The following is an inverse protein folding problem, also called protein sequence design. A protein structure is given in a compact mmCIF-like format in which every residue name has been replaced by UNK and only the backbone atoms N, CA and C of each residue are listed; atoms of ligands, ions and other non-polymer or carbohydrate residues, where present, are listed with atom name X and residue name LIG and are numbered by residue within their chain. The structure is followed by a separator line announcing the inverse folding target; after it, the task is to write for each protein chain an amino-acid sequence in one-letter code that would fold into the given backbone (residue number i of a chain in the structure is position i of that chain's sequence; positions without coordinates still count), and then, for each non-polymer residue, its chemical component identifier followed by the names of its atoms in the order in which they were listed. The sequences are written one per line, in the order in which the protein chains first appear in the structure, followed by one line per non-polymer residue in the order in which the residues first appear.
data_IF_367652392461
#
_entry.id   IF_367652392461
#
_cell.length_a   1.000
_cell.length_b   1.000
_cell.length_c   1.000
_cell.angle_alpha   90.00
_cell.angle_beta   90.00
_cell.angle_gamma   90.00
#
_symmetry.space_group_name_H-M   'P 1'
#
loop_
_entity.id
_entity.type
_entity.pdbx_description
1 polymer ?
#
# COMPACT_ATOMS: atom_id res chain seq x y z
N UNK A 1 7.92 -47.47 12.25
CA UNK A 1 7.60 -46.40 12.29
C UNK A 1 6.13 -46.30 13.02
N UNK A 2 5.97 -45.84 14.18
CA UNK A 2 4.66 -45.93 14.65
C UNK A 2 4.04 -44.31 14.29
N UNK A 3 2.99 -43.94 13.44
CA UNK A 3 2.83 -42.62 12.87
C UNK A 3 2.55 -41.79 14.10
N UNK A 4 2.91 -40.63 14.71
CA UNK A 4 2.54 -39.87 15.27
C UNK A 4 1.14 -39.84 15.93
N UNK A 5 0.86 -39.47 17.53
CA UNK A 5 -0.57 -39.86 17.91
C UNK A 5 -1.59 -38.37 17.29
N UNK A 6 -2.21 -38.18 16.96
CA UNK A 6 -3.04 -36.99 16.66
C UNK A 6 -2.88 -35.94 17.55
N UNK A 7 -2.91 -36.08 19.75
CA UNK A 7 -2.31 -35.42 20.41
C UNK A 7 -1.04 -34.72 20.80
N UNK A 8 -0.01 -35.82 19.79
CA UNK A 8 0.80 -35.35 20.30
C UNK A 8 1.81 -34.50 18.71
N UNK A 9 0.53 -34.61 17.81
CA UNK A 9 0.78 -33.54 16.65
C UNK A 9 -0.12 -32.16 17.35
N UNK A 10 -1.02 -32.13 17.37
CA UNK A 10 -1.85 -30.83 18.40
C UNK A 10 -0.64 -30.40 19.39
N UNK A 11 0.30 -31.39 20.46
CA UNK A 11 1.15 -30.41 21.33
C UNK A 11 2.52 -30.23 20.30
N UNK A 12 2.78 -30.31 19.40
CA UNK A 12 3.63 -30.10 18.28
C UNK A 12 3.45 -28.47 17.55
N UNK A 13 1.65 -28.72 18.01
CA UNK A 13 1.55 -27.08 17.02
C UNK A 13 1.58 -26.17 17.87
N UNK A 14 1.13 -26.64 19.41
CA UNK A 14 1.25 -25.56 20.35
C UNK A 14 2.43 -24.91 21.09
N UNK A 15 3.44 -25.60 20.36
CA UNK A 15 5.05 -25.70 20.81
C UNK A 15 5.15 -24.12 19.75
N UNK A 16 5.02 -24.62 18.31
CA UNK A 16 5.22 -23.58 17.05
C UNK A 16 4.62 -22.82 17.77
N UNK A 17 3.32 -22.26 17.77
CA UNK A 17 2.30 -20.73 18.20
C UNK A 17 3.33 -20.11 19.05
N UNK A 18 3.46 -20.96 20.42
CA UNK A 18 4.03 -20.22 21.55
C UNK A 18 5.59 -19.62 20.68
N UNK A 19 6.15 -20.41 20.15
CA UNK A 19 7.76 -19.46 19.37
C UNK A 19 7.15 -18.47 18.21
N UNK A 20 6.25 -18.84 17.57
CA UNK A 20 5.71 -17.43 16.97
C UNK A 20 4.72 -16.01 17.47
N UNK A 21 4.61 -16.52 18.44
CA UNK A 21 4.26 -15.47 19.72
C UNK A 21 5.40 -14.56 20.21
N UNK A 22 6.40 -15.65 20.73
CA UNK A 22 7.60 -15.17 21.28
C UNK A 22 8.45 -14.27 20.14
N UNK A 23 8.21 -14.40 18.62
CA UNK A 23 8.97 -14.13 18.03
C UNK A 23 8.57 -12.60 17.49
N UNK A 24 7.03 -12.30 17.51
CA UNK A 24 6.07 -11.30 17.30
C UNK A 24 6.56 -10.68 18.61
N UNK A 25 6.91 -11.01 19.65
CA UNK A 25 6.97 -9.71 20.31
C UNK A 25 8.29 -9.49 20.63
N UNK A 26 9.40 -10.21 20.51
CA UNK A 26 10.45 -9.61 20.20
C UNK A 26 10.78 -8.62 19.34
N UNK A 27 10.05 -8.79 17.97
CA UNK A 27 10.30 -8.08 16.84
C UNK A 27 9.44 -6.62 17.40
N UNK A 28 8.73 -6.67 18.40
CA UNK A 28 7.85 -5.12 18.38
C UNK A 28 9.20 -4.73 19.39
N UNK A 29 9.81 -5.45 20.45
CA UNK A 29 11.02 -4.95 20.98
C UNK A 29 11.99 -4.27 20.24
N UNK A 30 12.07 -4.81 18.99
CA UNK A 30 13.04 -4.36 18.20
C UNK A 30 12.67 -2.81 17.39
N UNK A 31 11.25 -2.80 17.29
CA UNK A 31 10.72 -2.18 16.22
C UNK A 31 10.65 -0.32 17.77
N UNK A 32 9.92 -0.89 19.35
CA UNK A 32 10.64 0.13 19.60
C UNK A 32 11.48 0.56 20.46
N UNK A 33 12.67 0.04 19.88
CA UNK A 33 14.38 0.73 20.08
C UNK A 33 14.60 0.90 18.78
N UNK A 34 13.92 1.03 17.54
CA UNK A 34 14.16 1.37 16.40
C UNK A 34 13.79 2.81 16.69
N UNK A 35 12.43 2.88 16.77
CA UNK A 35 11.40 4.14 17.14
C UNK A 35 11.98 5.64 18.01
N UNK A 36 12.60 4.69 19.01
CA UNK A 36 13.70 5.61 19.79
C UNK A 36 15.01 6.14 19.73
N UNK A 37 15.35 5.33 18.73
CA UNK A 37 16.56 6.00 17.83
C UNK A 37 16.28 6.75 17.11
N UNK A 38 15.19 7.18 16.18
CA UNK A 38 14.91 8.00 15.46
C UNK A 38 14.67 9.65 15.64
N UNK A 39 14.99 10.18 15.43
CA UNK A 39 14.47 11.58 15.56
C UNK A 39 13.14 11.70 15.36
N UNK A 40 11.98 12.68 16.42
CA UNK A 40 10.93 12.88 16.83
C UNK A 40 10.11 13.15 15.53
N UNK A 41 9.25 12.83 15.30
CA UNK A 41 8.04 13.11 14.11
C UNK A 41 8.70 12.52 12.98
N UNK A 42 8.03 12.05 12.06
CA UNK A 42 7.81 11.74 10.69
C UNK A 42 6.69 10.41 10.48
N UNK A 43 6.74 9.93 9.59
CA UNK A 43 5.86 8.91 9.38
C UNK A 43 6.86 7.35 8.65
N UNK A 44 6.43 7.06 10.05
CA UNK A 44 7.29 5.64 10.06
C UNK A 44 7.06 4.31 8.70
N UNK A 45 6.30 5.07 7.78
CA UNK A 45 5.87 3.88 6.70
C UNK A 45 7.32 3.97 5.81
N UNK A 46 7.16 2.64 5.69
CA UNK A 46 8.76 2.40 4.27
C UNK A 46 8.29 1.70 3.16
N UNK A 47 7.59 2.20 2.13
CA UNK A 47 6.69 1.52 1.17
C UNK A 47 7.64 0.80 0.51
N UNK A 48 8.62 0.98 0.01
CA UNK A 48 9.47 -0.07 -1.20
C UNK A 48 10.62 -0.54 -0.31
N UNK A 49 11.00 -0.63 1.25
CA UNK A 49 11.40 -1.80 2.26
C UNK A 49 10.30 -2.96 2.21
N UNK A 50 9.46 -2.37 2.41
CA UNK A 50 7.90 -3.34 2.55
C UNK A 50 7.90 -4.28 1.55
N UNK A 51 7.88 -3.52 0.05
CA UNK A 51 7.44 -3.91 -0.56
C UNK A 51 8.53 -5.21 -1.29
N UNK A 52 9.93 -4.91 -0.89
CA UNK A 52 11.27 -5.96 -0.88
C UNK A 52 10.79 -6.84 0.36
N UNK A 53 10.43 -6.82 1.02
CA UNK A 53 10.14 -7.73 2.46
C UNK A 53 8.98 -8.41 1.83
N UNK A 54 8.07 -8.04 1.83
CA UNK A 54 6.84 -9.10 0.78
C UNK A 54 7.25 -9.65 -0.77
N UNK A 55 8.17 -9.47 -1.78
CA UNK A 55 8.58 -10.29 -2.79
C UNK A 55 9.40 -11.15 -2.32
N UNK A 56 10.17 -10.49 -1.39
CA UNK A 56 10.79 -11.65 -1.14
C UNK A 56 10.07 -12.88 -0.31
N UNK A 57 9.28 -12.69 0.67
CA UNK A 57 8.90 -13.81 1.40
C UNK A 57 7.96 -14.81 0.58
N UNK A 58 7.16 -13.97 -0.41
CA UNK A 58 6.07 -14.12 -1.27
C UNK A 58 7.25 -15.49 -2.56
N UNK A 59 8.40 -14.74 -2.59
CA UNK A 59 9.20 -15.63 -3.77
C UNK A 59 9.60 -16.99 -2.68
N UNK A 60 10.30 -16.78 -1.65
CA UNK A 60 11.10 -18.03 -1.26
C UNK A 60 10.06 -18.84 -0.36
N UNK A 61 8.51 -18.53 -0.46
CA UNK A 61 7.12 -19.53 0.22
C UNK A 61 7.38 -20.68 -0.36
N UNK A 62 7.50 -21.92 0.24
CA UNK A 62 6.79 -23.04 -0.29
C UNK A 62 6.16 -24.18 0.70
N UNK A 63 5.65 -24.49 0.18
CA UNK A 63 4.49 -25.62 0.86
C UNK A 63 2.81 -25.56 0.83
N UNK A 64 2.07 -25.84 1.35
CA UNK A 64 1.06 -25.96 1.40
C UNK A 64 0.21 -24.56 1.70
N UNK A 65 0.76 -24.11 2.84
CA UNK A 65 0.01 -22.68 2.79
C UNK A 65 -0.18 -21.47 2.40
N UNK A 66 -1.28 -20.98 1.93
CA UNK A 66 -1.87 -20.00 0.64
C UNK A 66 -1.01 -19.06 0.74
N UNK A 67 -0.14 -18.43 -0.25
CA UNK A 67 0.60 -16.86 -0.70
C UNK A 67 -0.22 -15.64 -0.44
N UNK A 68 -1.65 -15.95 -0.64
CA UNK A 68 -2.71 -15.27 -0.10
C UNK A 68 -2.74 -14.91 1.61
N UNK A 69 -2.38 -15.84 2.22
CA UNK A 69 -2.69 -15.52 3.46
C UNK A 69 -1.09 -15.43 4.12
N UNK A 70 0.02 -16.00 4.12
CA UNK A 70 1.01 -15.22 4.31
C UNK A 70 0.93 -14.17 4.01
N UNK A 71 0.92 -13.63 2.87
CA UNK A 71 0.81 -11.89 2.23
C UNK A 71 -0.11 -10.75 3.42
N UNK A 72 -1.45 -11.12 4.13
CA UNK A 72 -2.25 -11.13 5.12
C UNK A 72 -1.88 -10.88 6.54
N UNK A 73 -1.32 -11.93 6.43
CA UNK A 73 -0.31 -12.16 8.29
C UNK A 73 0.82 -10.74 8.17
N UNK A 74 1.42 -11.16 7.32
CA UNK A 74 2.83 -9.78 6.71
C UNK A 74 2.44 -8.59 6.90
N UNK A 75 1.28 -8.41 6.44
CA UNK A 75 0.99 -7.08 5.86
C UNK A 75 0.42 -6.21 7.52
N UNK A 76 -1.08 -7.66 8.33
CA UNK A 76 -1.42 -7.16 9.09
C UNK A 76 -0.17 -6.56 10.26
N UNK A 77 0.99 -7.61 10.24
CA UNK A 77 1.90 -7.30 11.33
C UNK A 77 2.63 -6.01 10.74
N UNK A 78 2.58 -5.83 9.61
CA UNK A 78 3.95 -4.72 9.38
C UNK A 78 2.89 -2.89 9.78
N UNK A 79 1.22 -2.95 9.58
CA UNK A 79 0.81 -1.91 9.66
C UNK A 79 1.14 -2.03 10.99
N UNK A 80 0.39 -2.81 11.90
CA UNK A 80 0.41 -2.67 13.41
C UNK A 80 1.66 -2.20 13.44
N UNK A 81 3.05 -2.58 13.38
CA UNK A 81 4.21 -1.91 13.93
C UNK A 81 4.52 -0.46 13.38
N UNK A 82 3.87 -0.18 12.07
CA UNK A 82 4.02 1.16 11.49
C UNK A 82 3.03 2.25 12.45
N UNK A 83 2.01 1.85 13.03
CA UNK A 83 0.68 2.40 13.84
C UNK A 83 1.71 2.54 15.29
N UNK A 84 2.00 1.58 15.87
CA UNK A 84 3.35 1.40 16.58
C UNK A 84 4.16 2.81 17.34
N UNK A 85 4.69 2.74 15.86
CA UNK A 85 5.53 4.09 15.26
C UNK A 85 5.04 5.77 15.10
N UNK A 86 3.86 5.35 14.99
CA UNK A 86 3.09 6.30 14.63
C UNK A 86 1.51 6.56 14.78
N UNK A 87 1.27 6.99 16.23
CA UNK A 87 -0.17 6.83 16.69
C UNK A 87 -1.03 7.19 16.02
N UNK A 88 -0.59 8.36 15.39
CA UNK A 88 -1.90 9.05 14.75
C UNK A 88 -2.26 8.64 13.21
N UNK A 89 -1.48 7.96 13.12
CA UNK A 89 -1.82 7.31 11.80
C UNK A 89 -3.21 6.85 11.48
N UNK A 90 -3.60 7.44 9.83
CA UNK A 90 -4.75 7.02 9.65
C UNK A 90 -4.92 6.82 8.17
N UNK A 91 -5.53 6.21 7.53
CA UNK A 91 -5.99 6.35 5.94
C UNK A 91 -7.52 6.87 5.47
N UNK A 92 -6.89 8.10 5.20
CA UNK A 92 -8.00 8.54 3.77
C UNK A 92 -8.49 7.53 2.74
N UNK A 93 -9.58 7.50 2.97
CA UNK A 93 -9.74 6.45 1.39
C UNK A 93 -10.79 6.81 0.55
N UNK A 94 -10.65 7.65 -0.67
CA UNK A 94 -11.64 8.17 -1.50
C UNK A 94 -12.53 6.58 -1.86
N UNK A 95 -13.40 6.68 -1.31
CA UNK A 95 -14.73 5.45 -1.43
C UNK A 95 -16.13 6.03 -1.69
N UNK A 96 -16.42 6.15 -3.42
CA UNK A 96 -17.35 6.51 -4.14
C UNK A 96 -18.53 5.60 -3.89
N UNK A 97 -19.93 6.19 -4.13
CA UNK A 97 -21.01 5.43 -3.30
C UNK A 97 -21.52 3.98 -4.33
N UNK A 98 -21.05 4.02 -5.53
CA UNK A 98 -20.94 2.93 -6.70
C UNK A 98 -20.02 1.80 -6.32
N UNK A 99 -19.05 2.46 -6.00
CA UNK A 99 -17.79 1.52 -5.75
C UNK A 99 -16.84 1.23 -4.11
N UNK A 100 -17.78 0.12 -3.44
CA UNK A 100 -17.20 0.08 -2.47
C UNK A 100 -15.71 -0.82 -1.87
N UNK A 101 -15.63 -1.30 -3.00
CA UNK A 101 -14.48 -1.94 -3.41
C UNK A 101 -13.00 -1.81 -2.86
N UNK A 102 -13.01 -0.41 -2.92
CA UNK A 102 -11.57 0.23 -2.36
C UNK A 102 -11.52 0.07 -0.97
N UNK A 103 -12.30 0.36 -0.23
CA UNK A 103 -12.57 -0.04 1.52
C UNK A 103 -11.79 -0.86 1.88
N UNK A 104 -12.24 -2.43 0.94
CA UNK A 104 -11.62 -3.87 1.00
C UNK A 104 -10.12 -3.83 0.59
N UNK A 105 -10.32 -3.00 -0.70
CA UNK A 105 -8.76 -3.14 -1.17
C UNK A 105 -8.13 -2.52 -0.23
N UNK A 106 -8.11 -1.42 0.65
CA UNK A 106 -7.18 -0.75 1.54
C UNK A 106 -6.97 -1.46 2.68
N UNK A 107 -7.95 -2.36 2.99
CA UNK A 107 -8.00 -2.98 4.12
C UNK A 107 -7.02 -4.08 4.51
N UNK A 108 -7.13 -4.37 3.08
CA UNK A 108 -5.95 -5.94 2.81
C UNK A 108 -4.40 -5.37 2.48
N UNK A 109 -4.42 -4.10 2.24
CA UNK A 109 -3.07 -3.95 2.23
C UNK A 109 -2.35 -2.93 3.47
N UNK A 110 -3.87 -2.26 4.16
CA UNK A 110 -3.15 -1.68 5.68
C UNK A 110 -3.60 -2.62 7.00
N UNK A 111 -4.54 -3.30 6.44
CA UNK A 111 -4.61 -4.29 8.21
C UNK A 111 -6.43 -3.63 8.60
N UNK A 112 -6.52 -4.15 9.82
CA UNK A 112 -7.60 -3.95 10.63
C UNK A 112 -7.10 -2.71 11.63
N UNK A 113 -5.95 -2.42 12.00
CA UNK A 113 -5.34 -1.78 13.29
C UNK A 113 -5.34 -0.15 12.79
N UNK A 114 -4.80 0.23 11.72
CA UNK A 114 -4.86 1.80 11.20
C UNK A 114 -6.56 1.93 10.94
N UNK A 115 -6.74 3.76 11.85
CA UNK A 115 -8.37 3.90 11.70
C UNK A 115 -8.23 4.21 9.77
N UNK A 116 -9.56 4.11 9.38
CA UNK A 116 -10.18 4.55 8.09
C UNK A 116 -11.13 5.73 8.35
N UNK A 117 -11.08 6.99 7.37
CA UNK A 117 -12.12 7.99 7.13
C UNK A 117 -12.15 7.71 5.99
N UNK A 118 -13.22 7.70 5.19
CA UNK A 118 -14.19 7.89 4.19
C UNK A 118 -14.40 9.21 3.42
N UNK A 119 -14.04 9.52 2.12
CA UNK A 119 -14.08 10.35 1.38
C UNK A 119 -14.45 10.13 0.31
N UNK A 120 -15.46 11.44 -0.07
CA UNK A 120 -16.43 11.15 -1.39
C UNK A 120 -15.72 11.45 -2.46
N UNK A 121 -14.62 12.01 -2.42
CA UNK A 121 -13.73 12.19 -3.72
C UNK A 121 -12.18 12.17 -3.56
N UNK A 122 -11.52 12.13 -4.41
CA UNK A 122 -10.09 12.45 -4.02
C UNK A 122 -9.61 13.70 -3.84
N UNK A 123 -10.32 14.53 -4.22
CA UNK A 123 -9.38 15.81 -3.58
C UNK A 123 -9.66 16.12 -2.41
N UNK A 124 -10.71 15.42 -1.70
CA UNK A 124 -11.21 15.53 -0.18
C UNK A 124 -10.14 14.15 0.79
N UNK A 125 -9.72 13.33 -0.18
CA UNK A 125 -8.59 12.71 0.15
C UNK A 125 -6.91 13.61 -0.01
N UNK A 126 -6.74 13.95 -0.70
CA UNK A 126 -5.52 14.79 -1.37
C UNK A 126 -5.58 15.87 0.09
N UNK A 127 -6.52 16.68 0.10
CA UNK A 127 -6.47 17.59 1.29
C UNK A 127 -6.59 16.98 2.68
N UNK A 128 -7.05 15.93 3.23
CA UNK A 128 -6.57 15.21 4.45
C UNK A 128 -5.01 15.02 4.29
N UNK A 129 -4.40 14.05 3.20
CA UNK A 129 -3.04 13.90 3.15
C UNK A 129 -2.77 15.41 3.54
N UNK A 130 -2.67 16.45 2.71
CA UNK A 130 -1.75 18.01 3.06
C UNK A 130 -1.94 18.33 4.40
N UNK A 131 -3.76 18.25 5.24
CA UNK A 131 -3.20 18.69 6.14
C UNK A 131 -2.43 17.89 7.88
N UNK A 132 -2.47 17.03 7.04
CA UNK A 132 -1.53 16.14 8.39
C UNK A 132 -0.34 15.21 7.75
N UNK A 133 0.92 15.04 8.06
CA UNK A 133 1.86 14.01 7.47
C UNK A 133 1.40 12.46 8.08
N UNK A 134 1.02 12.65 9.15
CA UNK A 134 0.70 11.27 9.38
C UNK A 134 -0.64 10.69 8.60
N UNK A 135 -1.29 11.84 7.77
CA UNK A 135 -2.22 10.62 6.93
C UNK A 135 -1.88 10.02 5.55
N UNK A 136 -2.40 9.09 5.57
CA UNK A 136 -2.34 8.27 4.02
C UNK A 136 -3.32 9.01 3.10
N UNK A 137 -3.01 8.75 1.71
CA UNK A 137 -4.00 9.12 0.53
C UNK A 137 -4.47 7.46 0.26
N UNK A 138 -5.78 6.92 -0.11
CA UNK A 138 -5.90 5.67 -1.06
C UNK A 138 -6.91 6.16 -1.83
N UNK A 139 -6.77 6.85 -3.24
CA UNK A 139 -7.53 7.20 -4.19
C UNK A 139 -7.96 6.26 -5.76
N UNK A 140 -8.14 6.14 -6.21
CA UNK A 140 -8.97 5.19 -7.70
C UNK A 140 -7.88 6.03 -8.48
N UNK A 141 -6.99 4.63 -8.78
CA UNK A 141 -6.19 5.11 -10.49
C UNK A 141 -7.15 5.34 -11.81
N UNK A 142 -6.58 6.92 -12.52
CA UNK A 142 -6.87 6.93 -13.00
C UNK A 142 -7.78 6.66 -14.37
N UNK A 143 -8.72 6.54 -14.72
CA UNK A 143 -9.47 6.51 -15.60
C UNK A 143 -9.69 6.96 -17.03
N UNK A 144 -9.90 6.66 -18.52
CA UNK A 144 -9.86 7.14 -19.29
C UNK A 144 -11.09 8.30 -19.36
N UNK A 145 -12.20 7.63 -18.61
CA UNK A 145 -13.80 8.26 -18.31
C UNK A 145 -13.56 8.99 -17.35
N UNK A 146 -12.90 9.36 -16.49
CA UNK A 146 -12.59 10.74 -15.45
C UNK A 146 -12.90 11.90 -15.52
N UNK A 147 -14.59 12.62 -15.14
CA UNK A 147 -14.65 13.88 -15.98
C UNK A 147 -14.21 14.57 -14.81
N UNK A 148 -13.97 14.28 -13.67
CA UNK A 148 -13.05 15.07 -13.19
C UNK A 148 -11.61 14.37 -12.25
N UNK A 149 -10.53 14.86 -13.36
CA UNK A 149 -9.27 13.96 -12.92
C UNK A 149 -8.87 15.02 -11.66
N UNK A 150 -8.18 14.03 -11.07
CA UNK A 150 -7.45 14.75 -9.62
C UNK A 150 -6.22 14.29 -9.85
N UNK A 151 -5.76 14.29 -10.66
CA UNK A 151 -3.76 13.80 -10.80
C UNK A 151 -3.46 15.24 -11.09
N UNK A 152 -4.15 15.98 -11.21
CA UNK A 152 -3.35 17.43 -11.83
C UNK A 152 -3.05 18.52 -10.43
N UNK A 153 -3.82 17.88 -9.50
CA UNK A 153 -3.34 18.33 -8.19
C UNK A 153 -2.40 18.07 -7.50
N UNK A 154 -2.08 16.92 -8.01
CA UNK A 154 -0.23 16.34 -7.65
C UNK A 154 0.98 17.40 -7.97
N UNK A 155 0.45 18.30 -9.38
CA UNK A 155 1.57 18.95 -10.16
C UNK A 155 1.93 20.31 -9.40
N UNK A 156 2.59 20.61 -9.16
CA UNK A 156 3.34 21.28 -8.26
C UNK A 156 4.29 21.50 -7.20
N UNK A 157 4.99 22.67 -7.12
CA UNK A 157 6.09 22.54 -5.99
C UNK A 157 6.15 23.01 -4.47
N UNK A 158 4.88 22.88 -4.25
CA UNK A 158 4.50 23.10 -2.90
C UNK A 158 4.91 21.84 -2.04
N UNK A 159 5.63 21.77 -1.20
CA UNK A 159 6.07 20.83 -0.15
C UNK A 159 5.15 20.23 0.79
N UNK A 160 3.83 20.89 0.31
CA UNK A 160 3.49 19.99 1.13
C UNK A 160 1.76 18.85 0.26
N UNK A 161 2.57 19.43 -1.13
CA UNK A 161 2.01 17.96 -1.71
C UNK A 161 2.11 16.47 -1.97
N UNK A 162 1.40 15.88 -1.71
CA UNK A 162 2.30 14.23 -1.42
C UNK A 162 2.45 13.50 -2.96
N UNK A 163 3.12 12.73 -2.55
CA UNK A 163 3.72 12.02 -3.71
C UNK A 163 3.21 10.73 -3.68
N UNK A 164 2.77 9.87 -5.05
CA UNK A 164 2.41 8.58 -4.96
C UNK A 164 3.28 7.27 -4.63
N UNK A 165 3.13 7.11 -3.50
CA UNK A 165 4.36 6.03 -3.11
C UNK A 165 3.70 4.19 -3.40
N UNK A 166 2.57 4.16 -3.38
CA UNK A 166 2.29 3.17 -3.70
C UNK A 166 0.98 2.50 -5.06
N UNK A 167 1.16 1.31 -4.89
CA UNK A 167 0.08 0.83 -6.20
C UNK A 167 -0.86 -0.13 -5.36
N UNK A 168 -1.83 -0.54 -5.48
CA UNK A 168 -2.83 -1.15 -5.01
C UNK A 168 -3.62 -1.88 -6.05
N UNK A 169 -3.91 -3.18 -5.90
CA UNK A 169 -3.89 -4.58 -4.99
C UNK A 169 -2.41 -4.71 -5.15
N UNK A 170 -1.07 -5.23 -4.75
CA UNK A 170 0.47 -5.19 -4.72
C UNK A 170 0.25 -6.87 -4.44
N UNK A 171 -0.91 -7.81 -4.07
CA UNK A 171 -1.53 -9.06 -4.69
C UNK A 171 -2.65 -9.56 -4.59
N UNK A 172 -3.43 -10.08 -5.87
CA UNK A 172 -4.56 -10.25 -6.37
C UNK A 172 -5.14 -11.14 -4.97
N UNK A 173 -6.14 -11.24 -4.20
CA UNK A 173 -6.56 -11.63 -3.06
C UNK A 173 -7.74 -12.23 -3.99
N UNK A 174 -7.85 -13.95 -3.25
CA UNK A 174 -9.11 -14.97 -4.01
C UNK A 174 -10.76 -14.37 -3.70
N UNK A 175 -10.78 -13.77 -2.45
CA UNK A 175 -12.00 -13.11 -2.10
C UNK A 175 -12.41 -11.74 -2.25
N UNK A 176 -11.31 -11.20 -2.96
CA UNK A 176 -11.47 -9.42 -3.22
C UNK A 176 -13.36 -9.59 -3.82
N UNK A 177 -13.51 -8.69 -3.81
CA UNK A 177 -15.11 -8.13 -3.71
C UNK A 177 -15.37 -7.68 -4.99
N UNK A 178 -14.45 -6.87 -5.63
CA UNK A 178 -14.50 -5.99 -6.74
C UNK A 178 -12.87 -6.27 -7.53
N UNK A 179 -12.54 -7.35 -8.34
CA UNK A 179 -11.62 -7.20 -9.36
C UNK A 179 -11.14 -5.98 -10.20
N UNK A 180 -10.38 -6.54 -10.71
CA UNK A 180 -10.13 -5.03 -11.95
C UNK A 180 -9.71 -3.92 -11.28
N UNK A 181 -10.00 -3.53 -9.98
CA UNK A 181 -10.30 -1.48 -9.49
C UNK A 181 -8.89 -1.70 -8.90
N UNK A 182 -7.89 -0.71 -9.00
CA UNK A 182 -6.85 -0.27 -8.97
C UNK A 182 -6.44 1.07 -8.01
N UNK A 183 -6.09 1.38 -6.99
CA UNK A 183 -5.54 2.41 -6.44
C UNK A 183 -4.20 3.47 -6.14
N UNK A 184 -4.25 4.38 -6.05
CA UNK A 184 -2.41 4.87 -5.37
C UNK A 184 -2.93 5.03 -4.24
N UNK A 185 -1.55 5.42 -3.24
CA UNK A 185 -1.37 5.52 -2.19
C UNK A 185 -0.56 6.54 -2.11
N UNK A 186 -0.92 7.71 -1.72
CA UNK A 186 -0.64 8.85 -1.28
C UNK A 186 -0.52 9.35 0.21
N UNK A 187 1.34 10.17 0.11
CA UNK A 187 1.71 10.23 1.50
C UNK A 187 3.07 11.53 1.49
N UNK A 188 2.91 12.35 1.99
CA UNK A 188 3.70 13.32 2.41
C UNK A 188 5.15 12.71 2.54
N UNK A 189 6.18 11.96 1.76
CA UNK A 189 7.01 11.28 1.95
C UNK A 189 7.76 11.16 0.45
N UNK A 190 8.85 11.19 0.45
CA UNK A 190 10.06 10.59 -0.89
C UNK A 190 9.81 9.55 -1.09
N UNK A 191 9.18 8.89 -2.70
CA UNK A 191 8.96 7.49 -2.72
C UNK A 191 10.66 7.03 -2.80
N UNK A 192 10.40 5.64 -2.16
CA UNK A 192 11.33 4.72 -2.18
C UNK A 192 11.78 3.81 -3.32
N UNK A 193 12.94 3.23 -3.46
CA UNK A 193 12.93 2.41 -4.47
C UNK A 193 12.86 1.18 -3.93
N UNK A 194 11.97 0.64 -4.56
CA UNK A 194 11.16 -0.77 -3.96
C UNK A 194 11.71 -2.42 -5.27
N UNK A 195 12.76 -2.05 -5.97
CA UNK A 195 13.26 -2.86 -7.14
C UNK A 195 12.37 -3.20 -7.83
N UNK A 196 10.93 -2.88 -7.96
CA UNK A 196 10.21 -2.69 -9.42
C UNK A 196 9.14 -1.99 -9.03
N UNK A 197 9.49 -0.41 -9.57
CA UNK A 197 9.02 0.28 -9.56
C UNK A 197 8.02 0.99 -10.83
N UNK A 198 7.34 1.83 -10.48
CA UNK A 198 7.05 2.59 -11.79
C UNK A 198 6.64 4.08 -11.50
N UNK A 199 6.72 5.24 -12.51
CA UNK A 199 7.02 6.50 -12.26
C UNK A 199 5.23 6.84 -12.91
N UNK A 200 4.66 7.69 -12.14
CA UNK A 200 3.52 8.41 -12.94
C UNK A 200 3.71 9.62 -13.28
N UNK A 201 3.26 9.86 -14.36
CA UNK A 201 3.79 11.45 -15.33
C UNK A 201 2.45 12.03 -15.52
N UNK A 202 2.50 13.58 -14.84
CA UNK A 202 1.70 14.08 -15.64
C UNK A 202 2.28 14.68 -16.93
N UNK A 203 0.90 14.82 -18.18
CA UNK A 203 1.38 16.14 -18.85
C UNK A 203 0.58 16.75 -18.99
N UNK A 204 1.00 17.96 -19.27
CA UNK A 204 0.22 19.06 -19.87
C UNK A 204 0.33 19.59 -20.67
N UNK A 205 -0.39 19.56 -22.14
CA UNK A 205 -0.45 19.35 -23.60
C UNK A 205 -0.79 20.62 -23.92
N UNK A 206 -0.69 21.41 -25.14
CA UNK A 206 -1.36 22.54 -25.63
C UNK A 206 -2.58 21.87 -26.63
N UNK A 207 -3.93 22.74 -26.29
CA UNK A 207 -4.90 22.66 -26.96
C UNK A 207 -4.93 21.66 -28.51
N UNK A 208 -5.59 20.64 -28.82
CA UNK A 208 -5.32 19.93 -29.93
C UNK A 208 -4.50 18.46 -30.29
N UNK A 209 -3.63 18.08 -29.05
CA UNK A 209 -2.54 17.27 -29.12
C UNK A 209 -3.62 15.83 -28.93
N UNK A 210 -3.58 14.48 -29.69
CA UNK A 210 -4.18 13.55 -29.52
C UNK A 210 -3.28 12.83 -28.16
N UNK A 211 -3.92 12.01 -27.16
CA UNK A 211 -3.25 10.97 -26.37
C UNK A 211 -2.22 10.37 -27.41
N UNK A 212 -2.87 10.00 -28.22
CA UNK A 212 -1.72 8.81 -29.57
C UNK A 212 -0.55 9.60 -29.63
N UNK A 213 -0.87 10.95 -29.96
CA UNK A 213 0.49 11.70 -30.10
C UNK A 213 1.53 11.72 -29.56
N UNK A 214 0.80 12.15 -27.64
CA UNK A 214 1.36 12.37 -26.69
C UNK A 214 2.54 10.82 -26.57
N UNK A 215 1.50 9.62 -26.52
CA UNK A 215 1.92 8.12 -26.20
C UNK A 215 3.21 8.02 -27.41
N UNK A 216 3.05 8.22 -28.92
CA UNK A 216 3.73 7.99 -29.79
C UNK A 216 5.24 9.12 -29.54
N UNK A 217 5.05 10.31 -29.08
CA UNK A 217 5.92 10.80 -28.62
C UNK A 217 7.09 10.74 -27.47
N UNK A 218 6.72 10.06 -26.54
CA UNK A 218 6.83 8.94 -25.35
C UNK A 218 7.61 8.13 -25.96
N UNK A 219 7.10 7.42 -26.74
CA UNK A 219 7.86 6.10 -26.94
C UNK A 219 9.00 6.53 -27.90
N UNK A 220 8.80 7.41 -28.59
CA UNK A 220 10.38 8.00 -29.15
C UNK A 220 11.58 8.31 -28.45
N UNK A 221 11.32 8.62 -27.15
CA UNK A 221 12.07 8.75 -26.47
C UNK A 221 12.90 7.66 -25.08
N UNK A 222 11.99 6.26 -25.51
CA UNK A 222 12.05 5.44 -24.84
C UNK A 222 11.50 4.96 -23.59
N UNK A 223 10.64 5.86 -23.44
CA UNK A 223 9.41 5.73 -22.63
C UNK A 223 8.38 5.60 -23.27
N UNK A 224 8.11 3.83 -22.69
CA UNK A 224 6.86 3.65 -23.17
C UNK A 224 5.51 4.19 -21.80
N UNK A 225 4.49 4.74 -22.40
CA UNK A 225 3.47 4.85 -21.86
C UNK A 225 2.76 3.69 -21.52
N UNK A 226 2.24 2.85 -20.42
CA UNK A 226 1.27 2.33 -20.47
C UNK A 226 0.18 3.61 -19.93
N UNK A 227 -0.75 3.92 -20.79
CA UNK A 227 -1.84 4.64 -20.70
C UNK A 227 -3.02 3.43 -20.36
N UNK A 228 -2.95 3.78 -18.47
CA UNK A 228 -4.01 3.66 -18.04
C UNK A 228 -4.90 4.77 -18.47
N UNK A 229 -5.80 5.22 -19.39
CA UNK A 229 -7.08 5.76 -19.22
C UNK A 229 -6.23 7.20 -19.73
#
# INVERSE_FOLDING_TARGET
MDSPSLDSLRQQIDVIDGELHAMIRHRADLVDRISAAKPPGGLALRPGREARVMRQRLATHQGPFPSAALYRMWREMMCAFTLMQTPDLKIAICRPADQPGYWDLARDHFGCQIPFVANDTPAQVLAAVRANPSTLGVVPTPIESDTTPWWPLLAGRDATLPNVVARLPFLDMPNARARGISAFVLARMEPEDSGDDRTLISVEATTGLSRNRIAGALAKVGLPAFTSA
#
